data_IF_493721704633
#
_entry.id   IF_493721704633
#
_cell.length_a   1.000
_cell.length_b   1.000
_cell.length_c   1.000
_cell.angle_alpha   90.00
_cell.angle_beta   90.00
_cell.angle_gamma   90.00
#
_symmetry.space_group_name_H-M   'P 1'
#
loop_
_entity.id
_entity.type
_entity.pdbx_description
1 polymer ?
#
# COMPACT_ATOMS: atom_id res chain seq x y z
N UNK A 1 -6.01 42.76 7.86
CA UNK A 1 -5.79 42.30 9.49
C UNK A 1 -7.32 42.30 10.69
N UNK A 2 -7.40 40.58 10.65
CA UNK A 2 -8.36 40.07 11.00
C UNK A 2 -8.40 39.30 12.24
N UNK A 3 -8.59 39.16 13.29
CA UNK A 3 -7.63 38.82 14.09
C UNK A 3 -8.76 37.55 14.54
N UNK A 4 -9.00 35.98 14.25
CA UNK A 4 -9.78 35.43 14.57
C UNK A 4 -9.41 34.74 16.22
N UNK A 5 -10.22 35.08 16.78
CA UNK A 5 -10.52 34.59 18.41
C UNK A 5 -11.18 33.40 18.27
N UNK A 6 -9.66 32.73 19.03
CA UNK A 6 -9.72 30.93 19.46
C UNK A 6 -10.59 30.60 20.76
N UNK A 7 -11.77 30.25 20.55
CA UNK A 7 -12.21 30.43 22.50
C UNK A 7 -12.33 29.05 22.73
N UNK A 8 -11.56 28.78 24.06
CA UNK A 8 -11.31 27.99 24.71
C UNK A 8 -12.14 27.19 25.72
N UNK A 9 -12.18 25.84 25.01
CA UNK A 9 -13.12 24.66 25.69
C UNK A 9 -12.90 24.78 26.89
N UNK A 10 -13.99 24.69 27.64
CA UNK A 10 -14.37 24.04 28.92
C UNK A 10 -14.22 22.57 29.30
N UNK A 11 -13.22 21.84 29.51
CA UNK A 11 -13.38 20.98 30.19
C UNK A 11 -14.94 20.35 31.63
N UNK A 12 -15.62 20.18 30.87
CA UNK A 12 -16.42 19.65 32.19
C UNK A 12 -15.90 18.53 32.55
N UNK A 13 -15.63 18.56 33.84
CA UNK A 13 -15.52 17.60 34.95
C UNK A 13 -16.42 17.00 35.57
N UNK A 14 -17.27 15.73 34.95
CA UNK A 14 -18.35 14.81 35.40
C UNK A 14 -17.94 13.45 34.97
N UNK A 15 -18.02 12.53 35.76
CA UNK A 15 -18.17 11.06 35.97
C UNK A 15 -16.82 9.98 35.46
N UNK A 16 -16.24 9.80 36.96
CA UNK A 16 -16.05 8.46 37.42
C UNK A 16 -15.29 8.84 38.81
N UNK A 17 -15.94 8.64 39.97
CA UNK A 17 -16.24 8.40 41.12
C UNK A 17 -15.50 6.59 41.60
N UNK A 18 -14.66 6.34 41.49
CA UNK A 18 -13.67 5.53 42.20
C UNK A 18 -13.75 5.49 43.93
N UNK A 19 -14.38 4.06 44.42
CA UNK A 19 -14.46 4.42 46.10
C UNK A 19 -12.74 4.48 46.42
N UNK A 20 -12.94 4.94 47.39
CA UNK A 20 -10.77 5.33 48.09
C UNK A 20 -11.21 4.04 49.13
N UNK A 21 -10.57 3.18 49.03
CA UNK A 21 -10.56 2.32 50.50
C UNK A 21 -9.11 1.89 50.27
N UNK A 22 -8.02 2.86 51.27
CA UNK A 22 -6.85 3.03 51.37
C UNK A 22 -6.75 2.73 52.53
N UNK A 23 -6.27 0.97 52.95
CA UNK A 23 -6.24 0.78 54.43
C UNK A 23 -5.06 0.03 54.47
N UNK A 24 -3.29 0.62 54.14
CA UNK A 24 -2.31 -0.45 54.97
C UNK A 24 -1.77 -1.40 54.44
N UNK A 25 -0.95 -1.66 53.76
CA UNK A 25 -0.10 -3.04 53.11
C UNK A 25 0.94 -2.64 52.36
N UNK A 26 2.09 -2.14 52.51
CA UNK A 26 3.35 -1.81 52.13
C UNK A 26 4.01 -2.81 51.19
N UNK A 27 3.38 -3.56 50.05
CA UNK A 27 4.01 -4.47 49.19
C UNK A 27 4.76 -3.62 48.19
N UNK A 28 5.84 -3.79 48.21
CA UNK A 28 7.09 -3.56 47.30
C UNK A 28 6.49 -4.00 45.96
N UNK A 29 5.76 -3.34 45.20
CA UNK A 29 5.63 -3.92 43.43
C UNK A 29 6.65 -3.49 43.42
N UNK A 30 7.59 -4.39 42.73
CA UNK A 30 8.43 -4.93 41.57
C UNK A 30 8.11 -3.67 40.36
N UNK A 31 8.64 -2.78 39.90
CA UNK A 31 7.87 -2.20 39.13
C UNK A 31 8.25 -3.14 37.72
N UNK A 32 7.81 -3.51 36.77
CA UNK A 32 7.82 -4.54 35.73
C UNK A 32 8.85 -3.75 35.07
N UNK A 33 10.09 -4.38 34.74
CA UNK A 33 11.32 -3.75 33.68
C UNK A 33 10.55 -2.83 32.98
N UNK A 34 10.78 -2.08 32.38
CA UNK A 34 10.53 -1.00 31.44
C UNK A 34 11.25 -1.60 30.27
N UNK A 35 10.73 -2.37 29.47
CA UNK A 35 11.33 -2.86 27.95
C UNK A 35 11.79 -1.23 27.10
N UNK A 36 12.60 -0.46 27.02
CA UNK A 36 12.76 0.14 26.59
C UNK A 36 13.58 0.00 25.68
N UNK A 37 13.37 -0.08 24.38
CA UNK A 37 14.26 -0.09 23.01
C UNK A 37 15.78 1.21 23.45
N UNK A 38 17.05 0.72 23.74
CA UNK A 38 18.16 1.28 23.42
C UNK A 38 18.12 2.16 21.98
N UNK A 39 18.70 3.63 22.36
CA UNK A 39 18.45 4.84 21.15
C UNK A 39 19.97 3.82 20.31
N UNK A 40 19.65 3.54 18.72
CA UNK A 40 21.16 3.34 18.25
C UNK A 40 21.98 4.16 18.33
N UNK A 41 23.42 3.71 18.66
CA UNK A 41 24.20 4.94 18.12
C UNK A 41 24.83 5.41 16.91
N UNK A 42 24.88 4.28 16.24
CA UNK A 42 25.36 4.47 14.50
C UNK A 42 24.07 3.79 13.50
N UNK A 43 24.81 3.62 12.28
CA UNK A 43 24.01 2.85 11.60
C UNK A 43 23.84 1.55 11.21
N UNK A 44 24.74 0.66 11.63
CA UNK A 44 25.22 -0.55 11.87
C UNK A 44 24.20 -1.38 13.00
N UNK A 45 24.54 -0.08 14.18
CA UNK A 45 23.46 -0.25 15.47
C UNK A 45 22.13 -1.02 15.61
N UNK A 46 21.63 0.14 14.21
CA UNK A 46 19.92 -0.09 13.87
C UNK A 46 19.61 -1.71 13.45
N UNK A 47 20.46 -2.01 13.01
CA UNK A 47 19.75 -3.50 12.34
C UNK A 47 20.67 -5.05 13.47
N UNK A 48 20.95 -4.66 14.80
CA UNK A 48 21.61 -5.62 15.50
C UNK A 48 20.62 -6.14 15.99
N UNK A 49 20.10 -7.61 15.47
CA UNK A 49 19.43 -8.66 16.02
C UNK A 49 18.45 -8.13 17.25
N UNK A 50 19.90 -7.72 18.48
CA UNK A 50 19.16 -7.65 19.72
C UNK A 50 18.24 -6.79 19.74
N UNK A 51 17.90 -5.60 19.07
CA UNK A 51 16.67 -4.32 19.30
C UNK A 51 15.54 -5.66 18.79
N UNK A 52 15.72 -6.09 17.84
CA UNK A 52 14.40 -7.02 17.40
C UNK A 52 13.82 -8.18 18.35
N UNK A 53 14.66 -9.11 19.39
CA UNK A 53 14.17 -10.40 19.77
C UNK A 53 12.87 -10.41 20.47
N UNK A 54 12.21 -8.67 20.95
CA UNK A 54 11.05 -8.68 21.29
C UNK A 54 10.13 -8.94 20.45
N UNK A 55 10.03 -7.92 19.77
CA UNK A 55 9.18 -8.41 18.27
C UNK A 55 9.45 -9.68 17.79
N UNK A 56 10.07 -10.46 17.98
CA UNK A 56 10.02 -11.73 17.28
C UNK A 56 9.14 -13.23 18.36
N UNK A 57 9.04 -12.79 19.29
CA UNK A 57 7.76 -13.06 20.37
C UNK A 57 6.92 -14.04 19.48
N UNK A 58 6.38 -14.72 20.41
CA UNK A 58 4.93 -14.84 19.78
C UNK A 58 3.78 -13.60 20.08
N UNK A 59 2.64 -13.29 19.15
CA UNK A 59 2.34 -12.18 18.91
C UNK A 59 1.71 -11.78 20.75
N UNK A 60 0.63 -12.47 21.15
CA UNK A 60 0.74 -11.70 22.99
C UNK A 60 1.83 -11.81 24.10
N UNK A 61 3.12 -11.95 23.47
CA UNK A 61 4.51 -11.49 24.10
C UNK A 61 5.28 -10.62 23.32
N UNK A 62 5.03 -10.81 22.17
CA UNK A 62 5.61 -9.54 21.36
C UNK A 62 5.76 -8.14 21.43
N UNK A 63 7.00 -7.28 21.21
CA UNK A 63 6.56 -6.06 21.27
C UNK A 63 6.31 -5.36 19.86
N UNK A 64 5.56 -4.26 19.64
CA UNK A 64 5.82 -3.39 18.46
C UNK A 64 7.42 -3.19 17.60
N UNK A 65 7.55 -2.95 16.99
CA UNK A 65 8.63 -2.26 16.52
C UNK A 65 9.08 -1.32 17.14
N UNK A 66 10.19 -1.01 16.77
CA UNK A 66 11.25 0.34 17.41
C UNK A 66 10.49 1.58 16.83
N UNK A 67 10.54 2.73 17.38
CA UNK A 67 10.03 3.72 16.65
C UNK A 67 10.84 4.43 15.15
N UNK A 68 12.55 4.04 15.25
CA UNK A 68 13.29 4.56 13.79
C UNK A 68 12.82 3.40 12.96
N UNK A 69 12.40 2.42 13.57
CA UNK A 69 11.94 1.71 12.13
C UNK A 69 10.71 2.37 11.07
N UNK A 70 10.09 3.58 11.51
CA UNK A 70 9.32 4.47 11.09
C UNK A 70 10.05 5.75 10.66
N UNK A 71 10.88 6.12 11.22
CA UNK A 71 11.64 6.99 11.56
C UNK A 71 12.74 7.79 10.61
N UNK A 72 13.79 6.33 10.65
CA UNK A 72 15.28 6.95 10.45
C UNK A 72 15.47 6.19 8.93
N UNK A 73 16.09 7.41 8.67
CA UNK A 73 16.35 6.87 6.55
C UNK A 73 17.44 6.18 6.08
N UNK A 74 18.39 5.86 7.45
CA UNK A 74 19.01 4.66 7.15
C UNK A 74 18.12 3.37 7.21
N UNK A 75 17.71 3.29 7.73
CA UNK A 75 16.84 2.10 8.29
C UNK A 75 15.68 2.16 6.88
N UNK A 76 14.99 3.27 6.53
CA UNK A 76 14.44 3.64 5.48
C UNK A 76 15.14 2.97 3.89
N UNK A 77 16.05 3.77 3.70
CA UNK A 77 17.15 3.25 3.02
C UNK A 77 17.56 1.44 2.80
N UNK A 78 17.49 0.53 3.70
CA UNK A 78 17.84 -0.59 4.05
C UNK A 78 16.17 -1.20 3.27
N UNK A 79 15.08 -0.87 3.66
CA UNK A 79 13.54 -1.19 3.38
C UNK A 79 13.95 -1.07 1.70
N UNK A 80 14.12 -0.06 1.12
CA UNK A 80 14.28 0.53 -0.22
C UNK A 80 15.05 -0.77 -0.92
N UNK A 81 16.43 -1.23 -0.54
CA UNK A 81 17.22 -2.31 -0.93
C UNK A 81 16.74 -3.90 -0.89
N UNK A 82 16.29 -4.15 -0.02
CA UNK A 82 15.59 -5.92 1.08
C UNK A 82 14.30 -5.74 0.76
N UNK A 83 13.52 -4.67 0.97
CA UNK A 83 11.74 -5.06 0.67
C UNK A 83 11.09 -4.41 -0.79
N UNK A 84 11.47 -3.01 -1.50
CA UNK A 84 10.76 -2.56 -2.61
C UNK A 84 12.10 -3.12 -3.54
N UNK A 85 12.94 -2.58 -3.96
CA UNK A 85 13.47 -3.43 -4.76
C UNK A 85 13.12 -5.10 -5.31
N UNK A 86 13.11 -6.01 -5.08
CA UNK A 86 13.13 -7.44 -5.01
C UNK A 86 11.58 -7.67 -4.74
N UNK A 87 10.20 -7.04 -4.70
CA UNK A 87 9.42 -7.36 -4.52
C UNK A 87 8.44 -6.86 -5.81
N UNK A 88 7.49 -7.75 -6.11
CA UNK A 88 6.16 -7.14 -6.89
C UNK A 88 5.68 -5.88 -6.82
N UNK A 89 5.14 -4.90 -7.25
CA UNK A 89 4.27 -3.70 -7.53
C UNK A 89 3.73 -3.49 -8.38
N UNK A 90 2.55 -3.63 -7.45
CA UNK A 90 0.60 -3.33 -8.57
C UNK A 90 1.14 -1.37 -9.01
N UNK A 91 0.61 -1.85 -10.42
CA UNK A 91 0.83 -0.16 -10.98
C UNK A 91 -0.64 0.02 -11.33
N UNK A 92 -1.45 -0.64 -11.69
CA UNK A 92 -2.87 -0.36 -12.20
C UNK A 92 -3.65 -1.50 -13.14
N UNK A 93 -4.02 -1.20 -14.03
CA UNK A 93 -5.10 -2.16 -15.02
C UNK A 93 -4.69 -1.73 -16.18
N UNK A 94 -5.14 -2.62 -17.19
CA UNK A 94 -5.13 -3.16 -18.51
C UNK A 94 -5.48 -2.23 -19.35
N UNK A 95 -7.28 -2.03 -18.93
CA UNK A 95 -8.18 -1.54 -19.28
C UNK A 95 -7.72 -0.08 -19.24
N UNK A 96 -6.95 0.19 -18.66
CA UNK A 96 -6.50 2.00 -17.78
C UNK A 96 -5.90 2.47 -19.20
N UNK A 97 -5.44 1.61 -20.27
CA UNK A 97 -4.53 1.81 -21.37
C UNK A 97 -5.29 1.02 -22.87
N UNK A 98 -6.37 1.35 -22.86
CA UNK A 98 -7.10 0.74 -23.96
C UNK A 98 -6.63 1.32 -25.26
N UNK A 99 -6.14 2.28 -25.78
CA UNK A 99 -5.64 2.33 -26.87
C UNK A 99 -3.65 2.32 -27.28
N UNK A 100 -3.35 1.99 -28.39
CA UNK A 100 -2.29 2.21 -28.62
C UNK A 100 -1.56 3.46 -28.38
N UNK A 101 -0.58 3.96 -27.70
CA UNK A 101 -0.47 4.79 -27.23
C UNK A 101 -0.45 5.54 -25.93
N UNK A 102 -1.40 4.83 -25.30
CA UNK A 102 -1.63 5.17 -24.24
C UNK A 102 -0.92 4.78 -23.06
N UNK A 103 -0.73 5.76 -22.27
CA UNK A 103 0.31 5.34 -20.62
C UNK A 103 -0.16 5.86 -19.43
N UNK A 104 0.73 5.09 -18.28
CA UNK A 104 0.47 4.99 -16.95
C UNK A 104 1.57 5.57 -16.69
N UNK A 105 1.83 6.58 -15.53
CA UNK A 105 3.01 6.69 -14.83
C UNK A 105 2.98 6.14 -13.37
N UNK A 106 3.99 5.43 -13.23
CA UNK A 106 4.30 4.94 -11.70
C UNK A 106 5.22 5.62 -11.07
N UNK A 107 4.99 6.71 -10.20
CA UNK A 107 6.20 6.63 -9.17
C UNK A 107 6.74 6.04 -8.02
N UNK A 108 7.18 4.95 -7.96
CA UNK A 108 7.58 4.17 -7.25
C UNK A 108 9.03 4.21 -6.60
N UNK A 109 9.33 3.22 -5.44
CA UNK A 109 10.75 3.51 -4.79
C UNK A 109 11.82 3.01 -5.49
N UNK A 110 11.93 2.37 -6.85
CA UNK A 110 12.64 1.66 -7.70
C UNK A 110 12.92 3.03 -8.93
N UNK A 111 12.12 4.13 -8.61
CA UNK A 111 12.35 5.14 -9.65
C UNK A 111 10.76 5.24 -10.58
N UNK A 112 11.02 6.15 -10.76
CA UNK A 112 9.57 6.59 -11.78
C UNK A 112 9.29 5.46 -13.23
N UNK A 113 8.41 4.70 -13.76
CA UNK A 113 8.35 3.92 -14.76
C UNK A 113 7.00 4.29 -15.84
N UNK A 114 7.42 4.27 -17.09
CA UNK A 114 6.65 4.47 -18.28
C UNK A 114 5.69 3.09 -17.96
N UNK A 115 4.04 2.64 -18.02
CA UNK A 115 3.28 1.71 -19.11
C UNK A 115 2.57 2.14 -20.10
N UNK A 116 3.19 1.71 -20.79
CA UNK A 116 2.60 2.14 -22.70
C UNK A 116 2.00 1.03 -23.49
N UNK A 117 0.89 1.23 -24.04
CA UNK A 117 0.22 -0.05 -24.96
C UNK A 117 1.25 0.66 -25.99
N UNK A 118 1.67 -0.47 -26.83
CA UNK A 118 2.40 -0.23 -28.28
C UNK A 118 1.58 -0.40 -29.25
N UNK A 119 1.68 -0.26 -30.70
CA UNK A 119 0.81 -0.74 -31.58
C UNK A 119 0.60 -2.26 -31.75
N UNK A 120 1.48 -2.94 -31.56
CA UNK A 120 1.30 -4.45 -31.48
C UNK A 120 -0.02 -5.19 -30.85
N UNK A 121 -0.66 -3.89 -29.23
CA UNK A 121 -1.82 -4.56 -28.56
C UNK A 121 -0.72 -4.75 -27.04
N UNK A 122 -0.02 -4.80 -27.36
CA UNK A 122 1.04 -4.92 -25.88
C UNK A 122 1.41 -3.88 -24.70
N UNK A 123 1.14 -4.40 -23.79
CA UNK A 123 1.72 -3.25 -22.65
C UNK A 123 3.24 -3.27 -22.43
N UNK A 124 4.01 -2.65 -22.57
CA UNK A 124 5.42 -2.23 -21.59
C UNK A 124 5.97 -1.78 -20.84
N UNK A 125 6.80 -1.72 -20.14
CA UNK A 125 7.38 -1.53 -18.85
C UNK A 125 8.61 -0.25 -18.96
N UNK A 126 8.91 0.63 -19.21
CA UNK A 126 10.04 1.37 -19.06
C UNK A 126 10.58 2.47 -17.79
N UNK A 127 11.85 2.31 -17.24
CA UNK A 127 12.22 3.41 -16.46
C UNK A 127 11.90 4.98 -17.28
N UNK A 128 11.16 5.77 -16.57
CA UNK A 128 10.59 7.06 -17.18
C UNK A 128 11.75 8.05 -17.40
N UNK A 129 13.12 7.27 -17.66
CA UNK A 129 14.06 8.44 -18.14
C UNK A 129 14.52 8.61 -19.17
N UNK A 130 15.39 9.40 -19.92
CA UNK A 130 15.65 9.75 -21.50
C UNK A 130 17.30 9.29 -21.12
N UNK A 131 17.89 8.06 -22.07
CA UNK A 131 19.18 7.87 -22.36
C UNK A 131 20.44 8.44 -22.83
N UNK A 132 19.55 10.10 -22.98
CA UNK A 132 20.82 11.14 -23.29
C UNK A 132 21.48 11.33 -21.77
N UNK A 133 20.69 12.31 -20.79
CA UNK A 133 20.75 12.95 -19.92
C UNK A 133 19.78 12.79 -18.90
N UNK A 134 19.14 11.83 -18.47
CA UNK A 134 18.26 11.50 -17.41
C UNK A 134 17.26 11.81 -17.23
N UNK A 135 16.31 12.96 -18.33
CA UNK A 135 15.31 14.25 -18.07
C UNK A 135 14.31 12.86 -18.48
N UNK A 136 13.01 13.21 -17.15
CA UNK A 136 12.04 12.47 -17.36
C UNK A 136 11.39 12.85 -18.49
N UNK A 137 10.47 11.82 -18.71
CA UNK A 137 10.16 11.79 -20.33
C UNK A 137 8.68 12.21 -20.12
N UNK A 138 7.93 11.65 -19.37
CA UNK A 138 6.01 11.44 -19.25
C UNK A 138 5.98 11.65 -18.13
N UNK A 139 4.62 12.54 -17.60
CA UNK A 139 3.92 12.94 -16.82
C UNK A 139 2.66 12.44 -16.52
N UNK A 140 2.20 12.20 -15.27
CA UNK A 140 1.05 11.70 -15.28
C UNK A 140 0.34 10.21 -16.06
N UNK A 141 -0.96 10.31 -16.73
CA UNK A 141 -1.26 9.80 -17.67
C UNK A 141 -1.98 10.28 -18.97
N UNK A 142 -1.59 9.67 -20.21
CA UNK A 142 -2.26 10.12 -21.07
C UNK A 142 -2.60 9.53 -22.30
N UNK A 143 -1.77 9.84 -23.55
CA UNK A 143 -1.84 9.47 -24.96
C UNK A 143 -0.46 9.91 -26.04
N UNK A 144 0.28 9.22 -25.78
CA UNK A 144 1.16 10.04 -26.89
C UNK A 144 1.69 8.71 -28.04
N UNK A 145 1.63 8.54 -29.51
CA UNK A 145 2.04 7.95 -30.43
C UNK A 145 3.40 7.79 -30.55
N UNK A 146 4.37 8.51 -29.77
CA UNK A 146 5.68 8.40 -29.54
C UNK A 146 6.07 9.06 -28.48
N UNK A 147 7.30 8.41 -27.86
CA UNK A 147 7.73 9.90 -26.25
C UNK A 147 8.38 10.35 -26.52
N UNK A 148 8.16 11.78 -26.56
CA UNK A 148 9.59 12.85 -26.80
C UNK A 148 10.04 12.90 -25.49
N UNK A 149 11.66 13.28 -25.45
CA UNK A 149 12.44 13.72 -24.63
C UNK A 149 12.23 15.36 -24.81
N UNK A 150 11.21 16.33 -23.86
CA UNK A 150 10.82 17.87 -23.45
C UNK A 150 12.96 18.78 -23.40
N UNK A 151 14.08 18.06 -23.24
CA UNK A 151 15.11 18.62 -23.35
C UNK A 151 15.95 19.16 -24.53
N UNK A 152 16.47 17.63 -24.79
CA UNK A 152 16.69 18.27 -26.41
C UNK A 152 16.12 17.27 -27.65
N UNK A 153 14.91 17.00 -27.97
CA UNK A 153 13.72 16.03 -28.86
C UNK A 153 14.35 14.71 -28.83
N UNK A 154 14.95 13.93 -28.27
CA UNK A 154 14.90 12.45 -28.52
C UNK A 154 13.74 11.48 -28.73
N UNK A 155 13.46 10.95 -29.41
CA UNK A 155 11.95 10.70 -29.45
C UNK A 155 12.25 8.90 -29.56
N UNK A 156 11.60 8.37 -29.24
CA UNK A 156 11.24 7.41 -28.69
C UNK A 156 9.99 6.40 -29.09
N UNK A 157 9.68 5.16 -29.51
CA UNK A 157 8.79 4.59 -29.93
C UNK A 157 8.19 3.82 -28.81
N UNK A 158 6.76 3.42 -28.87
CA UNK A 158 6.31 3.22 -27.56
C UNK A 158 6.86 1.86 -27.63
N UNK A 159 7.62 0.89 -28.28
CA UNK A 159 8.08 -0.25 -28.14
C UNK A 159 9.83 -0.10 -27.22
N UNK A 160 9.98 1.28 -27.03
CA UNK A 160 11.02 1.87 -26.24
C UNK A 160 12.43 1.84 -27.34
N UNK A 161 12.14 1.46 -28.64
CA UNK A 161 13.70 1.87 -29.36
C UNK A 161 13.73 3.51 -30.11
N UNK A 162 15.08 4.07 -29.45
CA UNK A 162 15.43 5.21 -30.04
C UNK A 162 15.31 5.44 -31.81
N UNK A 163 14.28 6.15 -31.95
CA UNK A 163 13.77 6.54 -33.37
C UNK A 163 14.74 7.18 -34.04
N UNK A 164 15.10 8.82 -32.79
CA UNK A 164 15.29 9.94 -33.44
C UNK A 164 16.16 10.74 -32.10
N UNK A 165 17.88 11.17 -32.61
CA UNK A 165 18.76 11.59 -31.55
C UNK A 165 19.13 12.90 -32.74
N UNK A 166 18.63 14.04 -32.22
CA UNK A 166 19.24 15.46 -33.42
C UNK A 166 20.37 15.87 -32.71
N UNK A 167 21.05 15.90 -33.48
CA UNK A 167 22.84 16.53 -33.21
C UNK A 167 23.82 15.39 -33.25
N UNK A 168 23.54 13.53 -32.38
CA UNK A 168 23.92 12.66 -32.42
C UNK A 168 24.78 11.91 -33.69
N UNK A 169 24.70 12.17 -35.24
CA UNK A 169 24.84 11.72 -36.41
C UNK A 169 26.66 11.90 -36.28
N UNK A 170 27.18 13.13 -35.80
CA UNK A 170 28.57 13.65 -35.89
C UNK A 170 29.28 12.64 -34.42
N UNK A 171 28.88 11.92 -33.53
CA UNK A 171 29.10 11.46 -32.45
C UNK A 171 29.47 9.87 -32.52
N UNK A 172 31.32 9.51 -32.39
CA UNK A 172 31.89 8.48 -32.50
C UNK A 172 31.35 7.60 -31.43
N UNK A 173 30.84 6.59 -32.57
CA UNK A 173 30.66 5.16 -31.64
C UNK A 173 29.01 5.12 -31.46
N UNK A 174 28.02 6.13 -31.30
CA UNK A 174 26.89 6.21 -31.42
C UNK A 174 25.98 5.62 -32.37
N UNK A 175 25.34 4.32 -31.58
CA UNK A 175 24.45 3.45 -32.32
C UNK A 175 22.64 3.81 -31.90
N UNK A 176 22.18 4.42 -32.27
CA UNK A 176 20.34 4.47 -31.67
C UNK A 176 20.32 3.14 -31.10
N UNK A 177 20.79 1.94 -31.92
CA UNK A 177 20.30 0.78 -31.04
C UNK A 177 20.19 0.65 -29.77
N UNK A 178 21.62 1.05 -28.94
CA UNK A 178 22.06 1.01 -27.62
C UNK A 178 21.59 1.93 -26.86
N UNK A 179 20.34 2.68 -27.72
CA UNK A 179 20.39 3.77 -27.16
C UNK A 179 18.62 3.80 -26.30
N UNK A 180 18.04 3.08 -26.37
CA UNK A 180 16.43 2.62 -26.52
C UNK A 180 16.26 2.61 -24.81
N UNK A 181 14.81 3.23 -24.58
CA UNK A 181 14.49 3.25 -22.63
C UNK A 181 14.78 1.76 -22.19
N UNK A 182 15.06 1.89 -20.78
CA UNK A 182 15.23 1.00 -20.18
C UNK A 182 14.20 -0.15 -19.58
N UNK A 183 13.67 -1.57 -20.15
CA UNK A 183 12.99 -1.81 -19.69
C UNK A 183 12.58 -2.14 -18.22
N UNK A 184 11.62 -2.30 -17.52
CA UNK A 184 11.37 -2.86 -16.60
C UNK A 184 10.45 -4.16 -16.48
N UNK A 185 10.33 -4.85 -15.69
CA UNK A 185 9.82 -6.12 -15.73
C UNK A 185 8.36 -6.20 -15.66
N UNK A 186 7.21 -6.63 -16.31
CA UNK A 186 6.05 -6.83 -16.31
C UNK A 186 5.11 -7.94 -16.42
N UNK A 187 4.26 -8.20 -16.02
CA UNK A 187 3.28 -9.34 -15.86
C UNK A 187 1.88 -8.60 -15.40
N UNK A 188 1.02 -9.67 -15.75
CA UNK A 188 -0.44 -9.42 -15.07
C UNK A 188 -1.07 -10.67 -14.64
N UNK A 189 -1.82 -10.57 -14.02
CA UNK A 189 -3.23 -10.97 -13.15
C UNK A 189 -4.76 -10.47 -13.85
N UNK A 190 -5.32 -11.13 -13.74
CA UNK A 190 -6.79 -10.48 -14.12
C UNK A 190 -6.88 -9.38 -14.86
N UNK A 191 -6.24 -8.53 -15.41
CA UNK A 191 -5.95 -7.49 -15.99
C UNK A 191 -5.19 -6.20 -14.73
N UNK A 192 -4.78 -6.85 -13.33
CA UNK A 192 -3.76 -6.05 -13.09
C UNK A 192 -2.02 -5.87 -13.25
N UNK A 193 -1.59 -5.06 -13.32
CA UNK A 193 -0.38 -4.87 -13.94
C UNK A 193 0.91 -4.91 -12.50
N UNK A 194 1.64 -5.74 -13.05
CA UNK A 194 2.57 -5.67 -11.81
C UNK A 194 4.15 -5.22 -12.68
N UNK A 195 4.99 -4.42 -12.13
CA UNK A 195 6.26 -4.82 -12.46
C UNK A 195 7.22 -4.71 -11.27
N UNK A 196 8.65 -5.41 -11.65
CA UNK A 196 9.44 -5.75 -10.90
C UNK A 196 10.75 -5.13 -10.87
N UNK A 197 11.41 -4.65 -10.04
CA UNK A 197 12.64 -3.50 -10.73
C UNK A 197 14.31 -4.30 -10.47
N UNK A 198 14.30 -5.96 -10.24
CA UNK A 198 14.89 -6.73 -10.40
C UNK A 198 15.69 -7.04 -11.54
N UNK A 199 16.76 -7.26 -11.48
CA UNK A 199 16.76 -7.91 -13.33
C UNK A 199 16.55 -9.28 -13.50
N UNK A 200 16.42 -10.52 -12.33
CA UNK A 200 15.51 -11.44 -12.73
C UNK A 200 14.64 -12.12 -11.46
N UNK A 201 13.73 -11.24 -11.63
CA UNK A 201 12.31 -11.91 -10.99
C UNK A 201 11.99 -12.85 -11.07
N UNK A 202 11.43 -13.92 -9.82
CA UNK A 202 10.77 -15.15 -9.75
C UNK A 202 9.49 -14.32 -10.32
N UNK A 203 8.80 -15.40 -11.35
CA UNK A 203 7.44 -15.50 -11.33
C UNK A 203 6.41 -14.69 -10.87
N UNK A 204 5.54 -13.73 -11.22
CA UNK A 204 4.15 -13.27 -10.65
C UNK A 204 3.38 -14.39 -10.05
N UNK A 205 3.08 -15.21 -10.70
CA UNK A 205 2.36 -16.51 -9.76
C UNK A 205 2.80 -16.84 -8.98
N UNK A 206 4.21 -17.16 -9.10
CA UNK A 206 4.92 -17.86 -7.27
C UNK A 206 4.93 -16.83 -6.26
N UNK A 207 4.90 -15.28 -6.51
CA UNK A 207 4.78 -14.31 -5.83
C UNK A 207 3.39 -14.41 -4.95
N UNK A 208 2.59 -14.82 -6.10
CA UNK A 208 0.80 -14.30 -5.25
C UNK A 208 0.09 -15.64 -4.85
N UNK A 209 0.93 -16.72 -5.03
CA UNK A 209 0.64 -18.20 -4.33
C UNK A 209 -0.59 -18.54 -4.32
N UNK A 210 -1.24 -18.95 -3.67
CA UNK A 210 -2.60 -19.34 -3.67
C UNK A 210 -3.70 -18.45 -3.77
N UNK A 211 -3.52 -16.94 -3.75
CA UNK A 211 -4.22 -15.41 -3.94
C UNK A 211 -5.22 -15.77 -5.46
N UNK A 212 -4.71 -15.94 -6.59
CA UNK A 212 -5.64 -16.79 -7.94
C UNK A 212 -6.36 -17.32 -7.51
N UNK A 213 -6.06 -18.67 -7.10
CA UNK A 213 -7.12 -19.51 -7.10
C UNK A 213 -8.39 -19.33 -5.70
N UNK A 214 -7.75 -18.59 -5.03
CA UNK A 214 -8.60 -18.02 -3.80
C UNK A 214 -9.59 -16.79 -4.19
N UNK A 215 -9.47 -16.19 -4.82
CA UNK A 215 -10.54 -14.96 -5.34
C UNK A 215 -10.82 -15.21 -7.21
N UNK A 216 -10.63 -16.62 -7.13
CA UNK A 216 -11.41 -16.95 -8.70
C UNK A 216 -12.68 -16.91 -8.95
N UNK A 217 -13.88 -16.86 -7.29
CA UNK A 217 -15.13 -16.44 -7.50
C UNK A 217 -15.46 -15.30 -7.54
N UNK A 218 -14.78 -14.10 -7.64
CA UNK A 218 -15.00 -12.91 -7.26
C UNK A 218 -14.61 -12.32 -8.85
N UNK A 219 -13.71 -13.22 -9.94
CA UNK A 219 -14.53 -12.41 -10.62
C UNK A 219 -13.17 -11.19 -11.02
N UNK A 220 -12.30 -11.61 -11.02
CA UNK A 220 -11.30 -10.14 -10.78
C UNK A 220 -10.87 -9.57 -12.52
N UNK A 221 -10.98 -10.39 -13.36
CA UNK A 221 -10.97 -10.33 -14.89
C UNK A 221 -11.65 -9.62 -15.35
N UNK A 222 -13.06 -9.31 -14.71
CA UNK A 222 -14.37 -9.16 -15.19
C UNK A 222 -14.72 -7.60 -14.41
N UNK A 223 -13.60 -6.95 -14.03
CA UNK A 223 -13.72 -5.53 -13.19
C UNK A 223 -13.35 -4.29 -13.74
N UNK A 224 -13.53 -3.24 -13.38
CA UNK A 224 -13.50 -2.11 -14.34
C UNK A 224 -12.73 -1.24 -13.22
N UNK A 225 -11.72 -0.37 -13.45
CA UNK A 225 -11.40 0.34 -12.54
C UNK A 225 -12.06 1.71 -13.04
N UNK A 226 -13.06 2.55 -12.46
CA UNK A 226 -13.50 3.97 -13.35
C UNK A 226 -13.13 4.92 -12.58
N UNK A 227 -12.40 4.76 -11.40
CA UNK A 227 -12.16 6.06 -10.44
C UNK A 227 -10.60 5.62 -9.69
N UNK A 228 -10.14 6.87 -9.93
CA UNK A 228 -8.83 6.80 -9.00
C UNK A 228 -8.54 7.91 -8.15
N UNK A 229 -8.26 7.72 -6.75
CA UNK A 229 -8.03 8.72 -5.77
C UNK A 229 -6.36 9.29 -5.30
N UNK A 230 -6.27 10.38 -5.31
CA UNK A 230 -4.25 10.33 -4.63
C UNK A 230 -4.51 11.22 -3.73
N UNK A 231 -4.04 10.34 -2.16
CA UNK A 231 -3.76 11.51 -0.95
C UNK A 231 -2.34 11.36 -1.01
N UNK A 232 -2.27 12.67 -0.14
CA UNK A 232 -0.71 12.73 0.33
C UNK A 232 -0.86 12.67 1.52
N UNK A 233 0.40 11.28 2.44
CA UNK A 233 0.22 10.92 3.86
C UNK A 233 1.34 11.46 4.42
N UNK A 234 1.30 12.04 5.39
CA UNK A 234 2.48 12.17 6.46
C UNK A 234 3.06 11.54 7.27
N UNK A 235 3.11 10.05 6.83
CA UNK A 235 3.65 8.81 7.33
C UNK A 235 4.28 8.10 7.12
N UNK A 236 5.00 7.03 7.44
CA UNK A 236 5.68 5.89 7.32
C UNK A 236 4.41 4.66 6.42
N UNK A 237 5.33 4.18 5.36
CA UNK A 237 4.33 2.93 4.49
C UNK A 237 3.56 1.90 5.61
N UNK A 238 4.49 1.40 6.43
CA UNK A 238 4.24 0.50 7.21
C UNK A 238 2.35 1.24 8.39
N UNK A 239 2.70 2.01 8.17
CA UNK A 239 1.78 2.60 9.49
C UNK A 239 0.25 2.44 8.53
N UNK A 240 0.56 2.85 7.08
CA UNK A 240 -0.84 2.61 6.26
C UNK A 240 -1.42 1.46 5.93
N UNK A 241 -0.14 0.54 5.78
CA UNK A 241 -0.55 -1.18 5.78
C UNK A 241 -0.97 -1.62 7.08
N UNK A 242 -0.27 -1.44 8.14
CA UNK A 242 -0.60 -2.26 9.79
C UNK A 242 -2.16 -1.76 10.10
N UNK A 243 -2.83 -0.39 9.29
CA UNK A 243 -4.10 -0.08 9.90
C UNK A 243 -5.21 -0.84 9.13
N UNK A 244 -4.47 -1.21 7.87
CA UNK A 244 -5.49 -1.93 7.27
C UNK A 244 -5.71 -3.33 7.52
N UNK A 245 -4.37 -3.78 8.27
CA UNK A 245 -4.85 -5.04 8.38
C UNK A 245 -5.16 -5.80 9.80
N UNK A 246 -5.70 -4.89 10.32
CA UNK A 246 -6.64 -5.30 11.31
C UNK A 246 -7.71 -4.16 11.48
N UNK A 247 -9.04 -4.82 12.44
CA UNK A 247 -9.65 -4.10 12.80
C UNK A 247 -10.01 -3.52 14.44
N UNK A 248 -9.25 -3.57 14.95
CA UNK A 248 -9.67 -3.09 16.02
C UNK A 248 -9.36 -1.80 16.55
N UNK A 249 -9.36 -1.00 15.99
CA UNK A 249 -9.06 0.46 15.12
C UNK A 249 -10.77 0.90 14.80
N UNK A 250 -10.99 -0.17 14.19
CA UNK A 250 -12.94 0.99 13.49
C UNK A 250 -13.53 1.19 14.27
N UNK A 251 -13.59 0.43 15.56
CA UNK A 251 -15.03 1.01 16.40
C UNK A 251 -14.54 2.23 17.19
N UNK A 252 -13.01 2.85 17.09
CA UNK A 252 -12.81 4.44 17.52
C UNK A 252 -12.47 5.47 16.62
N UNK A 253 -11.96 4.93 15.28
CA UNK A 253 -11.67 5.84 14.16
C UNK A 253 -12.70 5.98 13.61
N UNK A 254 -13.79 5.03 13.00
CA UNK A 254 -14.95 4.93 12.20
C UNK A 254 -16.52 5.01 13.29
N UNK A 255 -16.57 5.40 14.21
CA UNK A 255 -17.78 5.53 14.80
C UNK A 255 -18.99 5.64 14.41
N UNK A 256 -19.35 6.26 13.11
CA UNK A 256 -20.39 6.95 12.28
C UNK A 256 -20.09 5.97 10.80
N UNK A 257 -18.56 5.84 10.36
CA UNK A 257 -18.71 5.11 8.66
C UNK A 257 -18.52 3.95 9.17
N UNK A 258 -18.17 3.11 9.79
CA UNK A 258 -17.82 1.97 9.74
C UNK A 258 -18.45 0.93 10.89
N UNK A 259 -18.43 1.36 11.72
CA UNK A 259 -18.54 0.97 13.00
C UNK A 259 -17.34 -0.09 13.77
N UNK A 260 -17.44 -0.59 15.06
CA UNK A 260 -17.22 -1.60 15.22
C UNK A 260 -17.24 -3.05 14.42
N UNK A 261 -16.19 -3.77 13.70
CA UNK A 261 -16.04 -4.67 12.78
C UNK A 261 -15.33 -5.73 13.57
N UNK A 262 -15.93 -6.87 13.16
CA UNK A 262 -15.51 -8.49 13.43
C UNK A 262 -14.69 -9.00 12.09
N UNK A 263 -13.73 -9.49 13.18
CA UNK A 263 -12.46 -10.01 11.68
C UNK A 263 -11.70 -10.96 12.20
N UNK A 264 -11.17 -11.71 11.57
CA UNK A 264 -10.42 -13.04 11.42
C UNK A 264 -9.38 -13.35 9.86
N UNK A 265 -7.81 -13.65 10.76
CA UNK A 265 -6.96 -13.95 9.80
C UNK A 265 -7.65 -15.04 9.01
N UNK A 266 -7.21 -14.75 7.47
CA UNK A 266 -7.18 -15.98 6.72
C UNK A 266 -5.68 -16.73 6.38
N UNK A 267 -5.57 -17.94 6.37
CA UNK A 267 -4.15 -18.36 6.06
C UNK A 267 -4.00 -18.68 4.50
N UNK A 268 -2.85 -18.11 4.27
CA UNK A 268 -2.34 -17.75 3.06
C UNK A 268 -0.95 -18.34 2.12
N UNK A 269 -0.97 -18.60 1.34
CA UNK A 269 0.33 -19.07 0.94
C UNK A 269 0.90 -17.92 -0.50
N UNK A 270 1.90 -17.49 -0.45
CA UNK A 270 2.78 -16.60 -1.12
C UNK A 270 2.87 -15.26 -0.30
N UNK A 271 3.55 -14.24 -1.31
CA UNK A 271 3.58 -13.15 -0.53
C UNK A 271 2.33 -12.28 -0.11
N UNK A 272 1.33 -12.48 0.46
CA UNK A 272 0.02 -11.71 0.60
C UNK A 272 -0.34 -12.28 1.88
N UNK A 273 -1.01 -11.94 2.71
CA UNK A 273 -2.23 -11.49 3.76
C UNK A 273 -3.15 -11.11 3.75
N UNK A 274 -4.32 -12.06 4.13
CA UNK A 274 -5.84 -11.72 4.19
C UNK A 274 -6.56 -11.24 5.28
N UNK A 275 -7.31 -10.59 5.75
CA UNK A 275 -8.07 -10.26 6.92
C UNK A 275 -9.67 -10.44 6.21
N UNK A 276 -10.27 -11.23 6.84
CA UNK A 276 -11.55 -11.53 6.57
C UNK A 276 -12.56 -10.34 7.32
N UNK A 277 -13.57 -9.38 6.98
CA UNK A 277 -14.45 -8.72 7.91
C UNK A 277 -15.92 -9.28 7.81
N UNK A 278 -16.66 -9.33 8.30
CA UNK A 278 -17.81 -10.06 8.50
C UNK A 278 -18.81 -8.87 8.50
N UNK A 279 -19.68 -9.12 7.46
CA UNK A 279 -20.75 -8.31 7.20
C UNK A 279 -22.14 -8.79 7.87
N UNK A 280 -22.19 -8.36 9.18
CA UNK A 280 -23.68 -8.03 9.77
C UNK A 280 -24.54 -7.62 9.26
N UNK A 281 -26.08 -8.59 8.51
CA UNK A 281 -27.29 -7.54 8.54
C UNK A 281 -27.06 -6.37 7.25
N UNK A 282 -25.86 -5.99 6.49
CA UNK A 282 -25.77 -4.84 5.59
C UNK A 282 -26.00 -5.55 4.23
N UNK A 283 -27.03 -5.17 3.06
CA UNK A 283 -26.76 -5.49 1.44
C UNK A 283 -25.50 -5.14 1.34
N UNK A 284 -24.87 -4.04 1.50
CA UNK A 284 -23.52 -3.58 1.07
C UNK A 284 -22.42 -3.39 1.86
N UNK A 285 -21.27 -3.88 2.59
CA UNK A 285 -20.48 -2.59 3.18
C UNK A 285 -19.85 -1.22 2.72
N UNK A 286 -19.62 -1.61 1.37
CA UNK A 286 -19.08 -0.69 0.65
C UNK A 286 -20.05 0.46 0.27
N UNK A 287 -20.80 0.84 1.13
CA UNK A 287 -21.32 2.38 1.34
C UNK A 287 -21.71 2.46 2.66
N UNK A 288 -22.00 3.96 3.36
CA UNK A 288 -22.35 4.09 4.27
C UNK A 288 -23.35 3.41 4.68
N UNK A 289 -23.62 3.10 6.20
CA UNK A 289 -24.65 2.73 7.21
C UNK A 289 -26.16 3.51 6.58
N UNK A 290 -25.83 4.42 6.24
CA UNK A 290 -27.42 5.16 5.97
C UNK A 290 -27.18 5.05 5.08
N UNK A 291 -27.08 4.57 3.77
CA UNK A 291 -27.34 4.39 2.15
C UNK A 291 -27.92 3.21 2.37
N UNK A 292 -28.95 3.51 1.36
CA UNK A 292 -30.01 2.46 0.90
C UNK A 292 -29.82 1.95 -0.42
N UNK A 293 -28.38 2.37 -0.88
CA UNK A 293 -27.93 1.74 -2.37
C UNK A 293 -27.43 0.56 -2.06
N UNK A 294 -27.36 -0.42 -3.27
CA UNK A 294 -26.05 -1.53 -3.20
C UNK A 294 -26.25 -1.66 -4.63
N UNK A 295 -25.02 -1.86 -5.56
CA UNK A 295 -25.11 -2.48 -6.59
C UNK A 295 -25.21 -4.28 -6.82
N UNK A 296 -25.31 -4.91 -7.39
CA UNK A 296 -26.00 -6.07 -7.62
C UNK A 296 -24.73 -7.06 -6.93
N UNK A 297 -24.56 -7.89 -6.22
CA UNK A 297 -23.35 -8.89 -5.53
C UNK A 297 -23.00 -9.91 -6.76
N UNK A 298 -22.02 -10.07 -6.44
CA UNK A 298 -21.74 -11.06 -7.94
C UNK A 298 -22.51 -12.44 -7.44
N UNK A 299 -23.13 -12.77 -8.45
CA UNK A 299 -23.74 -14.22 -7.93
C UNK A 299 -23.24 -16.03 -7.39
N UNK A 300 -21.80 -16.02 -8.35
CA UNK A 300 -21.07 -16.35 -7.97
C UNK A 300 -20.27 -16.76 -6.18
N UNK A 301 -20.39 -15.79 -5.67
CA UNK A 301 -19.65 -15.74 -4.34
C UNK A 301 -20.91 -16.51 -3.51
N UNK A 302 -20.58 -17.87 -2.89
CA UNK A 302 -21.47 -18.69 -1.88
C UNK A 302 -20.90 -18.93 -0.78
N UNK A 303 -21.34 -18.78 0.89
CA UNK A 303 -21.12 -18.96 1.95
C UNK A 303 -20.57 -17.75 2.65
N UNK A 304 -18.83 -17.84 2.82
CA UNK A 304 -18.36 -16.74 3.30
C UNK A 304 -18.51 -16.05 2.57
N UNK A 305 -18.05 -16.22 1.95
CA UNK A 305 -17.54 -14.81 0.22
C UNK A 305 -18.38 -14.59 0.22
N UNK A 306 -19.78 -14.53 0.34
CA UNK A 306 -21.09 -13.72 0.07
C UNK A 306 -21.59 -12.79 1.26
N UNK A 307 -20.85 -12.77 2.48
CA UNK A 307 -21.31 -12.20 3.87
C UNK A 307 -20.06 -11.85 4.41
N UNK A 308 -19.00 -11.13 3.25
CA UNK A 308 -18.08 -10.68 3.92
C UNK A 308 -17.15 -9.57 2.93
N UNK A 309 -16.10 -8.89 3.95
CA UNK A 309 -15.11 -8.65 1.89
C UNK A 309 -13.66 -8.51 2.96
N UNK A 310 -12.78 -8.86 2.41
CA UNK A 310 -11.13 -9.46 2.80
C UNK A 310 -10.13 -8.37 1.71
N UNK A 311 -10.18 -7.88 3.26
CA UNK A 311 -8.77 -6.66 2.97
C UNK A 311 -7.56 -7.89 2.47
N UNK A 312 -7.16 -7.70 1.60
CA UNK A 312 -5.57 -8.42 1.38
C UNK A 312 -5.35 -7.57 1.29
N UNK A 313 -3.65 -7.78 1.62
CA UNK A 313 -2.47 -7.50 1.32
C UNK A 313 -1.28 -7.86 0.39
N UNK A 314 -1.16 -7.82 -0.64
CA UNK A 314 -0.03 -7.80 -1.43
C UNK A 314 1.36 -7.10 -1.02
N UNK A 315 2.29 -7.86 -0.73
CA UNK A 315 3.06 -6.92 0.46
C UNK A 315 3.94 -6.38 -0.85
N UNK A 316 5.00 -5.64 -0.45
CA UNK A 316 4.85 -4.81 0.84
C UNK A 316 3.27 -4.03 0.59
N UNK A 317 3.52 -3.20 -0.40
CA UNK A 317 2.62 -1.88 0.02
C UNK A 317 1.06 -1.63 -1.32
N UNK A 318 0.51 -2.99 -1.42
CA UNK A 318 -0.48 -3.11 -2.41
C UNK A 318 -1.47 -3.86 -1.72
N UNK A 319 -2.81 -3.07 -1.38
CA UNK A 319 -4.19 -3.72 -0.89
C UNK A 319 -4.79 -4.07 -1.80
N UNK A 320 -5.68 -5.17 -1.96
CA UNK A 320 -7.32 -5.29 -2.52
C UNK A 320 -8.46 -5.69 -2.28
N UNK A 321 -8.81 -5.26 -2.02
CA UNK A 321 -10.51 -5.17 -0.77
C UNK A 321 -11.87 -5.91 -1.74
N UNK A 322 -11.84 -6.80 -1.98
CA UNK A 322 -12.69 -7.57 -2.22
C UNK A 322 -14.12 -7.95 -1.64
N UNK A 323 -15.10 -7.46 -2.29
CA UNK A 323 -16.38 -7.29 -1.47
C UNK A 323 -17.31 -7.74 -2.34
N UNK A 324 -18.64 -7.98 -1.79
CA UNK A 324 -19.50 -9.34 -3.13
C UNK A 324 -20.19 -8.32 -3.91
N UNK A 325 -20.06 -6.76 -4.39
CA UNK A 325 -20.46 -5.84 -5.23
C UNK A 325 -19.61 -5.03 -5.43
N UNK A 326 -18.62 -5.13 -5.18
CA UNK A 326 -17.56 -4.20 -6.00
C UNK A 326 -15.85 -4.90 -5.45
N UNK A 327 -14.80 -3.94 -5.70
CA UNK A 327 -13.59 -3.75 -5.48
C UNK A 327 -13.26 -2.79 -5.68
N UNK A 328 -12.02 -2.27 -4.40
CA UNK A 328 -11.43 -1.46 -4.35
C UNK A 328 -9.92 -1.79 -4.09
N UNK A 329 -8.95 -1.27 -4.53
CA UNK A 329 -7.46 -1.20 -4.56
C UNK A 329 -7.23 -0.38 -3.88
N UNK A 330 -5.54 0.02 -2.75
CA UNK A 330 -4.90 0.62 -2.17
C UNK A 330 -3.52 0.65 -2.62
N UNK A 331 -2.85 1.63 -3.38
CA UNK A 331 -1.29 1.50 -3.47
C UNK A 331 -0.61 2.31 -2.84
N UNK A 332 -0.24 2.04 -1.89
CA UNK A 332 0.82 2.95 -0.74
C UNK A 332 2.09 3.04 -1.33
N UNK A 333 2.27 4.49 -1.72
CA UNK A 333 3.64 5.00 -3.03
C UNK A 333 4.61 5.24 -1.36
N UNK A 334 5.96 4.29 -1.17
CA UNK A 334 6.65 5.37 -0.20
C UNK A 334 7.43 7.11 -0.72
N UNK A 335 7.37 7.90 -0.13
CA UNK A 335 8.24 8.86 -0.61
C UNK A 335 9.19 9.58 0.41
N UNK A 336 9.61 8.61 1.22
CA UNK A 336 10.39 8.70 2.13
C UNK A 336 10.49 7.67 3.72
N UNK A 337 10.86 8.04 4.82
CA UNK A 337 10.45 7.49 6.03
C UNK A 337 9.39 7.82 6.52
N UNK A 338 8.48 9.35 6.58
CA UNK A 338 7.85 9.45 7.07
C UNK A 338 6.85 10.43 5.89
N UNK A 339 6.87 9.57 4.95
CA UNK A 339 5.97 10.58 3.52
C UNK A 339 5.85 9.29 2.58
N UNK A 340 4.27 9.23 2.85
CA UNK A 340 3.48 8.42 1.29
C UNK A 340 2.72 9.26 0.24
N UNK A 341 2.39 8.49 -0.87
CA UNK A 341 1.05 8.74 -1.47
C UNK A 341 0.28 7.67 -1.26
N UNK A 342 -0.67 7.77 -1.23
CA UNK A 342 -1.66 6.63 -1.05
C UNK A 342 -2.75 6.53 -2.30
N UNK A 343 -3.10 5.53 -3.55
CA UNK A 343 -3.21 5.51 -4.50
C UNK A 343 -4.50 4.84 -4.21
N UNK A 344 -5.99 5.43 -4.24
CA UNK A 344 -7.66 4.22 -4.03
C UNK A 344 -7.84 4.24 -5.28
N UNK A 345 -8.22 3.10 -5.82
CA UNK A 345 -8.71 2.39 -7.23
C UNK A 345 -10.04 2.23 -6.86
N UNK A 346 -11.32 2.29 -7.59
CA UNK A 346 -12.52 2.07 -7.49
C UNK A 346 -12.89 1.05 -8.30
N UNK A 347 -13.22 -0.58 -8.49
CA UNK A 347 -13.52 -1.12 -9.20
C UNK A 347 -14.58 -2.03 -8.99
N UNK A 348 -15.47 -1.69 -10.21
CA UNK A 348 -16.63 -2.67 -10.73
C UNK A 348 -16.90 -3.73 -11.68
N UNK A 349 -17.65 -4.79 -11.21
CA UNK A 349 -17.77 -5.49 -12.42
C UNK A 349 -18.43 -5.31 -13.84
N UNK A 350 -17.95 -5.09 -15.17
CA UNK A 350 -18.48 -4.45 -16.00
C UNK A 350 -19.66 -4.32 -15.86
N UNK A 351 -20.61 -5.47 -15.75
CA UNK A 351 -21.98 -5.80 -15.48
C UNK A 351 -22.73 -4.76 -15.13
N UNK A 352 -22.32 -4.01 -14.10
CA UNK A 352 -22.83 -3.01 -12.96
C UNK A 352 -22.56 -1.75 -13.84
N UNK A 353 -20.98 -1.59 -14.14
CA UNK A 353 -21.17 -0.22 -14.68
C UNK A 353 -21.78 -0.18 -16.09
N UNK A 354 -21.88 -1.03 -17.10
CA UNK A 354 -22.96 -0.66 -17.84
C UNK A 354 -24.83 -0.81 -17.69
N UNK A 355 -24.72 -0.31 -16.48
CA UNK A 355 -26.59 -0.08 -16.41
C UNK A 355 -26.25 1.33 -16.35
N UNK A 356 -27.75 1.72 -16.92
CA UNK A 356 -27.99 3.35 -16.77
C UNK A 356 -28.10 4.07 -15.63
N UNK A 357 -28.01 3.22 -14.50
CA UNK A 357 -28.31 4.05 -13.31
C UNK A 357 -27.07 4.27 -12.56
N UNK A 358 -26.06 3.44 -12.88
CA UNK A 358 -24.72 3.42 -12.36
C UNK A 358 -23.81 4.64 -12.01
N UNK A 359 -23.95 5.67 -12.83
CA UNK A 359 -23.42 7.03 -12.66
C UNK A 359 -23.64 7.75 -11.53
N UNK A 360 -25.12 7.01 -10.98
CA UNK A 360 -26.15 7.64 -9.71
C UNK A 360 -25.48 6.99 -9.01
N UNK A 361 -25.84 5.54 -8.92
CA UNK A 361 -25.50 4.84 -7.41
C UNK A 361 -23.78 4.44 -6.76
N UNK A 362 -22.90 4.57 -7.83
CA UNK A 362 -21.55 4.76 -7.69
C UNK A 362 -21.16 5.86 -6.92
N UNK A 363 -22.00 6.75 -6.38
CA UNK A 363 -21.57 8.56 -5.40
C UNK A 363 -21.68 7.71 -4.06
N UNK A 364 -22.52 6.76 -3.59
CA UNK A 364 -22.54 6.21 -2.63
C UNK A 364 -21.41 5.56 -2.14
N UNK A 365 -20.55 4.63 -2.92
CA UNK A 365 -19.53 4.20 -2.70
C UNK A 365 -18.66 5.01 -2.75
N UNK A 366 -18.23 6.31 -3.41
CA UNK A 366 -17.24 7.03 -3.26
C UNK A 366 -17.58 7.76 -2.17
N UNK A 367 -18.31 8.30 -1.45
CA UNK A 367 -18.73 8.86 -0.24
C UNK A 367 -18.52 8.00 0.83
N UNK A 368 -18.36 6.82 0.78
CA UNK A 368 -17.51 6.07 1.79
C UNK A 368 -16.51 6.17 1.64
N UNK A 369 -15.70 5.87 0.26
CA UNK A 369 -14.15 5.69 0.18
C UNK A 369 -13.81 7.21 1.01
N UNK A 370 -14.28 8.04 0.60
CA UNK A 370 -14.13 9.41 0.42
C UNK A 370 -14.06 10.09 1.91
N UNK A 371 -14.59 9.62 2.54
CA UNK A 371 -14.83 9.59 4.49
C UNK A 371 -14.16 8.96 5.31
N UNK A 372 -13.99 7.35 4.61
CA UNK A 372 -13.31 6.69 5.59
C UNK A 372 -11.64 7.12 5.62
N UNK A 373 -11.13 6.74 4.40
CA UNK A 373 -9.95 7.20 3.92
C UNK A 373 -9.25 8.07 4.24
N UNK A 374 -9.46 9.65 4.85
CA UNK A 374 -9.28 10.60 5.55
C UNK A 374 -9.27 10.25 6.94
N UNK A 375 -10.18 8.93 7.46
CA UNK A 375 -10.15 9.35 8.92
C UNK A 375 -8.86 8.41 9.26
N UNK A 376 -8.16 7.21 8.43
CA UNK A 376 -7.20 6.34 8.66
C UNK A 376 -6.08 6.88 9.14
N UNK A 377 -5.82 7.66 7.37
CA UNK A 377 -5.27 8.90 7.11
C UNK A 377 -4.59 9.49 8.45
N UNK A 378 -5.34 10.46 9.20
CA UNK A 378 -5.65 11.41 9.97
C UNK A 378 -4.71 10.29 11.49
N UNK A 379 -4.91 9.20 11.59
CA UNK A 379 -4.99 8.71 12.26
C UNK A 379 -3.27 7.85 12.42
N UNK A 380 -3.32 7.41 11.34
CA UNK A 380 -1.73 7.40 11.16
C UNK A 380 -0.74 8.26 10.64
N UNK A 381 -1.21 9.80 10.43
CA UNK A 381 -0.33 10.51 9.91
C UNK A 381 -0.18 11.03 12.31
N UNK A 382 -1.27 10.51 13.00
CA UNK A 382 -0.79 11.17 14.52
C UNK A 382 0.02 10.23 15.12
N UNK A 383 -0.31 8.43 14.66
CA UNK A 383 0.72 7.81 14.94
C UNK A 383 2.37 8.11 14.12
N UNK A 384 2.63 8.18 13.45
CA UNK A 384 3.94 9.04 12.63
C UNK A 384 4.49 10.08 13.94
N UNK A 385 3.91 10.69 14.21
CA UNK A 385 4.09 11.91 15.38
C UNK A 385 4.63 11.01 16.76
N UNK A 386 4.36 10.21 16.83
CA UNK A 386 3.98 9.50 18.65
C UNK A 386 5.05 8.60 17.79
N UNK A 387 5.52 7.37 16.73
CA UNK A 387 6.86 7.25 16.70
C UNK A 387 8.16 7.97 16.95
N UNK A 388 7.79 9.37 16.19
CA UNK A 388 9.27 10.28 16.60
C UNK A 388 10.16 10.49 18.08
N UNK A 389 9.12 10.35 19.05
CA UNK A 389 9.60 10.44 20.32
C UNK A 389 10.52 9.14 20.96
N UNK A 390 11.72 9.90 21.13
CA UNK A 390 13.11 9.57 21.22
C UNK A 390 13.14 8.24 22.48
N UNK A 391 11.96 8.29 23.58
CA UNK A 391 12.08 7.54 24.37
C UNK A 391 11.16 6.72 25.12
N UNK A 392 10.41 6.62 23.65
CA UNK A 392 8.92 5.47 23.82
C UNK A 392 9.72 4.03 23.96
N UNK A 393 8.80 3.94 25.39
CA UNK A 393 8.70 2.48 25.06
C UNK A 393 8.07 1.52 24.59
N UNK A 394 8.54 0.23 24.11
CA UNK A 394 7.77 -0.61 23.48
C UNK A 394 6.41 -0.92 23.46
N UNK A 395 5.44 -0.64 22.25
CA UNK A 395 3.96 -1.18 22.94
C UNK A 395 4.02 -2.98 22.60
N UNK A 396 2.74 -3.18 22.65
CA UNK A 396 2.57 -4.47 23.41
C UNK A 396 1.23 -4.69 21.75
N UNK A 397 0.95 -6.03 21.48
CA UNK A 397 0.11 -6.16 20.01
C UNK A 397 -1.12 -6.66 20.85
N UNK A 398 -2.34 -6.62 20.85
CA UNK A 398 -3.23 -7.10 21.26
C UNK A 398 -3.56 -8.39 20.25
N UNK A 399 -4.44 -9.91 20.97
CA UNK A 399 -4.71 -10.51 19.98
C UNK A 399 -5.80 -10.36 18.60
N UNK A 400 -6.14 -8.97 18.26
CA UNK A 400 -6.76 -8.95 16.65
C UNK A 400 -5.67 -8.41 15.56
N UNK A 401 -4.03 -7.65 16.60
CA UNK A 401 -3.39 -7.78 15.67
C UNK A 401 -2.09 -8.48 14.92
N UNK A 402 -3.03 -9.88 14.72
CA UNK A 402 -2.25 -11.22 14.29
C UNK A 402 -1.44 -10.55 12.93
N UNK A 403 -1.75 -9.70 11.87
CA UNK A 403 -1.30 -9.60 10.56
C UNK A 403 -0.42 -8.58 10.67
N UNK A 404 -0.88 -7.30 11.49
CA UNK A 404 0.20 -6.21 12.06
C UNK A 404 1.44 -6.93 12.21
N UNK A 405 1.72 -7.79 13.57
CA UNK A 405 2.53 -8.72 14.11
C UNK A 405 3.68 -9.97 12.89
N UNK A 406 2.75 -10.04 11.77
CA UNK A 406 2.82 -10.45 10.65
C UNK A 406 3.76 -10.30 9.88
N UNK A 407 2.99 -8.76 9.08
CA UNK A 407 3.78 -8.14 9.17
C UNK A 407 4.85 -7.32 9.29
N UNK A 408 5.22 -6.88 10.50
CA UNK A 408 6.41 -6.56 11.37
C UNK A 408 7.74 -7.60 11.28
N UNK A 409 7.22 -8.74 11.39
CA UNK A 409 8.35 -9.98 11.09
C UNK A 409 8.57 -10.19 9.62
N UNK A 410 7.71 -10.19 8.41
CA UNK A 410 8.16 -10.01 7.23
C UNK A 410 9.06 -9.19 7.09
N UNK A 411 8.95 -7.74 7.30
CA UNK A 411 9.66 -6.61 7.14
C UNK A 411 11.16 -7.03 7.76
N UNK A 412 11.06 -7.42 8.87
CA UNK A 412 12.40 -7.64 9.93
C UNK A 412 13.06 -8.92 9.02
N UNK A 413 12.60 -10.03 8.50
CA UNK A 413 13.35 -10.86 7.86
C UNK A 413 14.24 -10.84 6.57
N UNK A 414 13.58 -9.48 5.88
CA UNK A 414 14.38 -8.86 4.50
C UNK A 414 15.21 -8.01 4.53
N UNK A 415 15.16 -6.87 5.86
CA UNK A 415 16.22 -5.90 6.33
C UNK A 415 17.15 -6.53 7.43
N UNK A 416 16.73 -7.61 7.96
CA UNK A 416 17.90 -8.11 8.90
C UNK A 416 18.85 -9.44 7.88
N UNK A 417 18.34 -9.59 6.54
CA UNK A 417 19.61 -10.20 6.41
C UNK A 417 21.04 -9.61 5.95
N UNK A 418 21.87 -10.61 6.37
CA UNK A 418 23.34 -10.51 5.54
C UNK A 418 23.44 -9.68 4.32
N UNK A 419 23.94 -9.07 4.42
CA UNK A 419 24.54 -8.70 2.68
C UNK A 419 25.53 -9.78 2.04
N UNK A 420 26.31 -11.12 2.61
CA UNK A 420 26.43 -11.98 1.98
C UNK A 420 25.57 -13.34 1.67
N UNK A 421 24.35 -13.15 1.85
CA UNK A 421 23.42 -14.29 1.51
C UNK A 421 22.73 -13.77 0.50
N UNK A 422 22.60 -12.61 0.14
CA UNK A 422 22.22 -12.06 -1.41
C UNK A 422 23.17 -12.59 -2.55
N UNK A 423 24.57 -12.85 -2.77
CA UNK A 423 25.25 -13.14 -3.47
C UNK A 423 25.12 -14.38 -3.73
N UNK A 424 24.59 -15.22 -2.82
CA UNK A 424 24.26 -16.31 -3.34
C UNK A 424 23.33 -16.94 -3.73
N UNK A 425 22.34 -16.26 -4.00
CA UNK A 425 20.87 -16.67 -5.11
C UNK A 425 21.26 -15.78 -6.45
N UNK A 426 22.52 -15.59 -6.67
CA UNK A 426 22.24 -14.94 -8.13
C UNK A 426 23.03 -15.72 -9.38
#
# INVERSE_FOLDING_TARGET
>A
MIRVRVDAWSCSNDLYQYPADFSTGRRKTRCPKRICYAVPMGPDDLFDLAHYQQVRQPLLEASTLPGWCYTDPVFYEREVRRVFQPSWHFVGREEELPEPGDYLIYDGVGGPVILIRTPAGDIKAFYNTCRHRGTRLLNDQGSAPRIVCPYHSWVYACDGRLIRAPGMTSVSGFDPKDHGLLPVHLESWAGFLFIHYGDEPDDLKDWLGDMPQFFADHRPEDLQCIRRKRFDVGCNWKLLIENALEAYHTGTVHPTTLGRQQSKPIATHGEWSCLFVHIDGKESVSVLPDSCISLPMNPNLLGESSRGTFFTNIHPCTQFVFAPDCMWWLSVEPRGPEKCSLVLGSCFPGSSVARPDFSEQVKAYYQRWDTATPEDNAVCEAQQAGQAVQIRPAGRFSSEETLVHHLANWVLDRVLQSDASAAGSA
#
